data_IF_230611351173
#
_entry.id   IF_230611351173
#
_cell.length_a   1.000
_cell.length_b   1.000
_cell.length_c   1.000
_cell.angle_alpha   90.00
_cell.angle_beta   90.00
_cell.angle_gamma   90.00
#
_symmetry.space_group_name_H-M   'P 1'
#
loop_
_entity.id
_entity.type
_entity.pdbx_description
1 polymer ?
#
# COMPACT_ATOMS: atom_id res chain seq x y z
N UNK A 1 -46.12 -10.67 5.63
CA UNK A 1 -46.35 -9.54 6.07
C UNK A 1 -44.53 -8.83 5.61
N UNK A 2 -43.89 -7.80 5.01
CA UNK A 2 -43.50 -7.08 4.43
C UNK A 2 -42.12 -5.91 5.37
N UNK A 3 -41.14 -6.44 5.54
CA UNK A 3 -40.13 -5.15 6.19
C UNK A 3 -39.19 -4.90 5.37
N UNK A 4 -39.74 -3.80 4.81
CA UNK A 4 -38.61 -2.62 4.14
C UNK A 4 -37.86 -2.08 5.46
N UNK A 5 -36.52 -2.65 5.66
CA UNK A 5 -35.12 -2.00 5.85
C UNK A 5 -34.15 -1.63 5.15
N UNK A 6 -34.19 -1.00 4.37
CA UNK A 6 -33.10 -0.51 3.19
C UNK A 6 -32.78 0.77 2.93
N UNK A 7 -33.44 1.67 3.57
CA UNK A 7 -33.32 3.44 3.42
C UNK A 7 -33.06 4.26 3.98
N UNK A 8 -32.01 3.62 4.99
CA UNK A 8 -31.31 4.41 6.16
C UNK A 8 -29.70 4.66 6.22
N UNK A 9 -29.05 3.80 5.74
CA UNK A 9 -27.37 3.91 5.41
C UNK A 9 -26.75 4.76 4.43
N UNK A 10 -27.34 5.26 3.50
CA UNK A 10 -27.21 5.91 2.18
C UNK A 10 -27.06 7.52 2.71
N UNK A 11 -27.77 8.00 3.58
CA UNK A 11 -27.91 9.45 3.99
C UNK A 11 -26.94 10.10 4.57
N UNK A 12 -26.34 8.82 5.88
CA UNK A 12 -25.32 9.42 6.75
C UNK A 12 -23.98 9.62 6.23
N UNK A 13 -23.64 9.25 5.23
CA UNK A 13 -22.22 9.16 4.13
C UNK A 13 -22.49 10.57 3.42
N UNK A 14 -23.73 11.17 3.21
CA UNK A 14 -23.68 12.18 1.98
C UNK A 14 -23.63 13.97 2.99
N UNK A 15 -24.22 13.61 4.53
CA UNK A 15 -24.42 14.70 5.09
C UNK A 15 -22.65 15.02 5.84
N UNK A 16 -21.97 13.97 6.01
CA UNK A 16 -20.48 14.30 6.49
C UNK A 16 -19.58 15.15 4.83
N UNK A 17 -19.84 14.80 3.71
CA UNK A 17 -19.28 15.46 3.06
C UNK A 17 -20.13 17.09 2.68
N UNK A 18 -20.97 17.14 3.24
CA UNK A 18 -21.64 18.56 2.70
C UNK A 18 -20.97 19.73 3.65
N UNK A 19 -20.57 19.32 4.87
CA UNK A 19 -20.18 20.03 6.61
C UNK A 19 -19.17 20.34 6.33
N UNK A 20 -17.84 20.01 4.96
CA UNK A 20 -16.49 20.31 5.30
C UNK A 20 -16.11 21.29 4.14
N UNK A 21 -17.43 22.17 3.46
CA UNK A 21 -17.01 23.04 2.28
C UNK A 21 -17.48 24.47 2.67
N UNK A 22 -17.88 24.80 4.48
CA UNK A 22 -18.11 26.00 4.76
C UNK A 22 -17.20 26.08 6.40
N UNK A 23 -15.91 26.24 5.88
CA UNK A 23 -14.89 26.55 6.92
C UNK A 23 -14.69 27.39 6.47
N UNK A 24 -14.59 28.87 7.19
CA UNK A 24 -14.71 30.16 7.07
C UNK A 24 -13.01 30.49 7.32
N UNK A 25 -12.56 31.51 6.32
CA UNK A 25 -10.88 31.56 6.51
C UNK A 25 -11.11 32.93 7.70
N UNK A 26 -10.72 31.76 8.83
CA UNK A 26 -9.31 32.99 9.60
C UNK A 26 -8.12 32.62 9.45
N UNK A 27 -7.84 33.89 8.66
CA UNK A 27 -6.23 33.97 8.59
C UNK A 27 -5.95 34.20 10.51
N UNK A 28 -5.29 32.91 10.55
CA UNK A 28 -4.24 33.27 12.05
C UNK A 28 -3.24 33.43 11.03
N UNK A 29 -2.40 34.18 11.26
CA UNK A 29 -1.20 34.71 11.30
C UNK A 29 -0.21 33.57 11.96
N UNK A 30 0.16 33.02 10.59
CA UNK A 30 1.52 31.70 11.36
C UNK A 30 2.57 33.01 11.03
N UNK A 31 2.92 33.51 11.83
CA UNK A 31 4.40 34.05 12.70
C UNK A 31 5.09 33.43 11.53
N UNK A 32 5.94 34.47 10.55
CA UNK A 32 6.24 34.09 9.88
C UNK A 32 7.84 33.47 10.43
N UNK A 33 8.37 32.37 10.31
CA UNK A 33 10.09 32.18 11.26
C UNK A 33 10.63 33.27 9.89
N UNK A 34 11.59 33.88 10.11
CA UNK A 34 11.95 34.73 9.04
C UNK A 34 13.40 33.47 9.41
N UNK A 35 13.55 32.86 8.58
CA UNK A 35 14.82 31.99 7.89
C UNK A 35 16.05 33.58 7.79
N UNK A 36 16.54 33.52 8.54
CA UNK A 36 17.94 34.11 8.60
C UNK A 36 18.61 33.50 7.32
N UNK A 37 19.38 33.70 6.42
CA UNK A 37 19.81 33.26 5.39
C UNK A 37 21.17 32.90 5.98
N UNK A 38 21.74 31.78 5.67
CA UNK A 38 22.96 31.12 6.46
C UNK A 38 23.63 32.26 6.10
N UNK A 39 25.24 32.28 6.93
CA UNK A 39 26.22 33.83 7.06
C UNK A 39 27.11 33.63 5.84
N UNK A 40 26.59 32.56 5.25
CA UNK A 40 28.08 32.04 3.98
C UNK A 40 27.05 32.35 2.52
N UNK A 41 27.05 33.84 1.88
CA UNK A 41 26.25 33.92 0.60
C UNK A 41 27.06 33.20 -0.36
N UNK A 42 29.02 32.67 -0.07
CA UNK A 42 29.51 32.45 -0.80
C UNK A 42 28.81 31.19 -1.26
N UNK A 43 28.37 29.95 -0.49
CA UNK A 43 28.08 28.75 -0.57
C UNK A 43 27.06 28.82 -1.64
N UNK A 44 25.91 29.78 -1.30
CA UNK A 44 24.53 29.82 -1.73
C UNK A 44 24.98 30.10 -3.25
N UNK A 45 25.79 31.19 -4.03
CA UNK A 45 26.45 31.64 -5.17
C UNK A 45 27.07 30.79 -6.03
N UNK A 46 27.80 29.63 -5.15
CA UNK A 46 28.56 28.39 -5.62
C UNK A 46 27.45 27.12 -6.14
N UNK A 47 26.53 26.72 -5.58
CA UNK A 47 25.87 26.25 -6.39
C UNK A 47 24.96 26.52 -6.67
N UNK A 48 24.14 27.79 -6.55
CA UNK A 48 23.50 28.12 -7.97
C UNK A 48 24.45 28.40 -9.50
N UNK A 49 26.00 28.66 -9.08
CA UNK A 49 26.56 28.19 -10.12
C UNK A 49 27.18 27.43 -10.77
N UNK A 50 26.79 26.18 -10.17
CA UNK A 50 27.20 25.09 -10.06
C UNK A 50 25.79 24.58 -11.07
N UNK A 51 24.86 24.87 -10.37
CA UNK A 51 23.37 24.10 -11.29
C UNK A 51 22.87 25.10 -12.48
N UNK A 52 23.48 26.27 -12.50
CA UNK A 52 23.35 27.25 -13.97
C UNK A 52 23.92 26.18 -15.14
N UNK A 53 25.65 25.77 -14.57
CA UNK A 53 26.63 25.29 -15.61
C UNK A 53 25.76 23.95 -16.29
N UNK A 54 25.25 22.54 -14.87
CA UNK A 54 24.96 22.27 -15.06
C UNK A 54 23.69 21.78 -15.80
N UNK A 55 22.65 23.13 -15.96
CA UNK A 55 21.26 22.65 -16.72
C UNK A 55 21.94 23.34 -18.44
N UNK A 56 22.79 24.50 -18.35
CA UNK A 56 23.64 24.41 -19.79
C UNK A 56 24.25 23.52 -20.13
N UNK A 57 24.94 22.40 -19.35
CA UNK A 57 25.30 21.73 -20.34
C UNK A 57 23.90 20.65 -21.09
N UNK A 58 23.49 20.11 -19.69
CA UNK A 58 21.78 19.26 -20.04
C UNK A 58 21.64 19.75 -20.94
N UNK A 59 21.10 20.77 -21.17
CA UNK A 59 20.75 21.84 -22.51
C UNK A 59 21.35 21.38 -23.92
N UNK A 60 22.73 21.21 -23.69
CA UNK A 60 23.64 21.08 -24.96
C UNK A 60 24.05 20.02 -25.21
N UNK A 61 23.18 19.07 -24.68
CA UNK A 61 23.32 17.35 -24.99
C UNK A 61 24.46 16.35 -25.10
N UNK A 62 25.92 17.31 -24.21
CA UNK A 62 26.81 16.71 -24.19
C UNK A 62 26.92 15.04 -23.24
N UNK A 63 26.89 14.33 -24.02
CA UNK A 63 27.31 12.93 -23.50
C UNK A 63 28.96 13.00 -22.59
N UNK A 64 28.88 12.62 -21.35
CA UNK A 64 30.31 12.54 -20.86
C UNK A 64 30.83 13.98 -19.33
N UNK A 65 29.91 14.41 -19.06
CA UNK A 65 30.16 15.77 -17.88
C UNK A 65 29.87 14.81 -16.75
N UNK A 66 30.82 14.90 -15.94
CA UNK A 66 29.74 14.94 -14.28
C UNK A 66 29.53 15.78 -13.66
N UNK A 67 28.33 15.85 -12.73
CA UNK A 67 27.36 16.70 -12.65
C UNK A 67 28.55 17.20 -10.93
N UNK A 68 28.65 18.57 -11.16
CA UNK A 68 29.62 19.24 -9.96
C UNK A 68 28.67 19.32 -8.95
N UNK A 69 29.14 18.84 -7.53
CA UNK A 69 28.66 19.37 -6.40
C UNK A 69 29.26 20.56 -5.79
N UNK A 70 28.61 21.19 -4.61
CA UNK A 70 29.76 22.48 -4.00
C UNK A 70 30.17 21.65 -2.73
N UNK A 71 29.18 20.79 -2.25
CA UNK A 71 29.70 20.06 -1.18
C UNK A 71 28.86 19.15 -1.31
N UNK A 72 28.93 17.56 -0.04
CA UNK A 72 28.79 16.09 -0.19
C UNK A 72 27.20 15.83 0.52
N UNK A 73 26.42 17.22 0.41
CA UNK A 73 25.08 16.79 1.38
C UNK A 73 24.07 17.50 0.38
N UNK A 74 22.77 17.06 0.71
CA UNK A 74 21.77 17.04 -0.52
C UNK A 74 21.02 18.56 -0.08
N UNK A 75 20.54 18.88 -0.92
CA UNK A 75 19.75 20.18 -1.53
C UNK A 75 18.67 20.37 -2.17
N UNK A 76 17.66 20.84 -1.45
CA UNK A 76 15.98 20.88 -2.22
C UNK A 76 15.98 22.52 -2.34
N UNK A 77 15.75 22.43 -3.56
CA UNK A 77 14.96 24.10 -3.88
C UNK A 77 13.49 24.29 -3.83
N UNK A 78 12.66 24.77 -3.24
CA UNK A 78 11.34 24.80 -3.15
C UNK A 78 11.12 25.81 -4.41
N UNK A 79 9.65 25.77 -5.10
CA UNK A 79 8.73 26.59 -6.01
C UNK A 79 8.70 28.13 -5.37
N UNK A 80 8.76 27.92 -4.24
CA UNK A 80 9.18 29.16 -2.89
C UNK A 80 9.81 29.93 -3.32
N UNK A 81 11.38 29.21 -3.64
CA UNK A 81 13.03 29.77 -3.93
C UNK A 81 13.18 29.76 -2.48
N UNK A 82 12.63 28.69 -1.49
CA UNK A 82 13.36 28.29 -0.32
C UNK A 82 14.87 27.12 -0.63
N UNK A 83 15.59 27.28 0.10
CA UNK A 83 16.55 26.31 -0.10
C UNK A 83 16.92 25.22 1.38
N UNK A 84 17.06 24.10 1.60
CA UNK A 84 16.90 23.55 2.31
C UNK A 84 18.05 22.53 2.06
N UNK A 85 18.95 22.08 3.27
CA UNK A 85 19.98 21.39 3.07
C UNK A 85 19.96 20.29 4.32
N UNK A 86 20.26 19.03 4.14
CA UNK A 86 20.43 18.15 4.91
C UNK A 86 20.45 16.29 3.70
N UNK A 87 19.61 15.16 4.52
CA UNK A 87 20.04 14.22 3.22
C UNK A 87 18.45 13.67 2.55
N UNK A 88 18.66 13.16 1.72
CA UNK A 88 17.38 12.50 1.14
C UNK A 88 17.29 11.15 1.74
N UNK A 89 16.37 10.82 2.82
CA UNK A 89 16.31 9.28 3.44
C UNK A 89 15.51 8.59 2.37
N UNK A 90 14.54 9.07 1.64
CA UNK A 90 13.29 8.51 0.55
C UNK A 90 12.83 9.43 0.11
N UNK A 91 12.09 8.90 -0.86
CA UNK A 91 10.83 9.03 -1.65
C UNK A 91 10.05 8.23 -2.43
N UNK A 92 8.96 8.47 -2.25
CA UNK A 92 7.98 7.58 -3.05
C UNK A 92 6.77 8.45 -3.77
N UNK A 93 6.66 8.05 -4.94
CA UNK A 93 5.67 8.54 -5.64
C UNK A 93 5.72 10.25 -5.76
N UNK A 94 4.99 11.26 -4.98
CA UNK A 94 4.74 12.53 -4.77
C UNK A 94 5.69 13.05 -3.10
N UNK A 95 6.04 12.04 -2.32
CA UNK A 95 6.51 12.38 -1.04
C UNK A 95 7.75 12.21 -1.02
N UNK A 96 8.60 12.85 -0.53
CA UNK A 96 10.05 13.10 0.16
C UNK A 96 10.62 13.07 1.23
N UNK A 97 10.63 11.59 2.00
CA UNK A 97 11.67 12.18 3.47
C UNK A 97 13.01 12.82 2.98
N UNK A 98 12.79 13.61 4.46
CA UNK A 98 14.18 14.33 4.10
C UNK A 98 14.77 15.01 5.49
N UNK A 99 15.70 14.30 5.80
CA UNK A 99 16.39 14.53 7.47
C UNK A 99 17.17 15.84 6.68
N UNK A 100 16.88 17.33 7.71
CA UNK A 100 17.40 17.98 7.45
C UNK A 100 18.51 18.47 8.45
N UNK A 101 19.66 19.27 8.18
CA UNK A 101 20.58 19.58 9.07
C UNK A 101 20.03 20.40 10.33
N UNK A 102 18.69 21.40 9.99
CA UNK A 102 18.23 22.10 10.92
C UNK A 102 17.26 21.88 11.76
N UNK A 103 16.05 21.50 10.77
CA UNK A 103 15.09 21.28 11.24
C UNK A 103 14.72 19.85 11.44
N UNK A 104 15.66 18.41 11.50
CA UNK A 104 15.15 17.19 11.48
C UNK A 104 14.59 16.64 10.08
N UNK A 105 13.66 15.54 10.38
CA UNK A 105 12.76 14.80 9.78
C UNK A 105 11.84 16.15 8.68
N UNK A 106 11.76 16.19 7.74
CA UNK A 106 10.96 16.80 7.02
C UNK A 106 10.03 16.01 6.04
N UNK A 107 8.85 15.56 5.60
CA UNK A 107 8.15 15.62 4.39
C UNK A 107 7.50 16.40 3.58
N UNK A 108 8.38 16.39 2.79
CA UNK A 108 8.27 17.13 1.49
C UNK A 108 7.45 17.01 0.35
N UNK A 109 6.55 17.45 0.05
CA UNK A 109 5.47 17.02 -1.32
C UNK A 109 5.97 17.58 -2.87
N UNK A 110 6.73 16.62 -3.81
CA UNK A 110 7.34 16.87 -4.49
C UNK A 110 6.89 18.06 -5.75
N UNK A 111 5.69 17.94 -5.60
CA UNK A 111 5.15 19.16 -6.18
C UNK A 111 5.85 20.38 -5.84
N UNK A 112 5.91 20.57 -4.76
CA UNK A 112 6.50 21.75 -4.12
C UNK A 112 8.34 21.95 -4.40
N UNK A 113 8.73 20.49 -4.78
CA UNK A 113 10.25 20.54 -5.07
C UNK A 113 10.65 21.47 -6.69
N UNK A 114 11.09 22.45 -6.53
CA UNK A 114 11.60 23.14 -7.62
C UNK A 114 12.75 22.51 -8.68
N UNK A 115 13.67 22.30 -7.68
CA UNK A 115 15.22 21.40 -7.77
C UNK A 115 15.42 20.63 -6.37
N UNK A 116 16.23 19.86 -6.87
CA UNK A 116 17.25 18.36 -6.05
C UNK A 116 18.51 18.63 -6.23
N UNK A 117 19.68 18.59 -5.23
CA UNK A 117 20.64 18.29 -5.46
C UNK A 117 21.13 17.39 -4.89
N UNK A 118 21.01 15.85 -5.17
CA UNK A 118 21.33 14.82 -4.40
C UNK A 118 23.10 14.91 -4.54
N UNK A 119 23.96 15.34 -3.61
CA UNK A 119 25.57 14.85 -3.90
C UNK A 119 25.44 13.36 -3.19
N UNK A 120 24.38 13.27 -2.99
CA UNK A 120 24.66 11.56 -2.08
C UNK A 120 24.38 10.42 -2.84
N UNK A 121 25.27 9.35 -2.63
CA UNK A 121 24.90 7.77 -3.59
C UNK A 121 23.05 7.14 -3.13
N UNK A 122 22.51 7.42 -3.90
CA UNK A 122 21.04 7.49 -4.24
C UNK A 122 20.69 6.66 -5.47
N UNK A 123 19.22 5.58 -5.09
CA UNK A 123 19.02 4.93 -6.37
C UNK A 123 17.65 5.26 -6.82
N UNK A 124 17.54 5.91 -7.63
CA UNK A 124 16.66 6.12 -8.63
C UNK A 124 15.48 5.47 -9.61
N UNK A 125 14.71 4.74 -8.97
CA UNK A 125 13.38 4.07 -9.79
C UNK A 125 12.61 4.04 -10.16
N UNK A 126 12.40 4.05 -11.49
CA UNK A 126 11.24 4.56 -12.81
C UNK A 126 10.21 3.63 -12.72
N UNK A 127 8.94 4.20 -13.42
CA UNK A 127 7.69 3.59 -13.29
C UNK A 127 8.31 2.26 -14.10
N UNK A 128 8.99 2.46 -15.41
CA UNK A 128 9.57 1.12 -16.22
C UNK A 128 10.40 0.08 -15.40
N UNK A 129 10.39 0.49 -14.40
CA UNK A 129 11.26 -0.65 -13.04
C UNK A 129 12.73 -0.62 -13.75
N UNK A 130 13.33 0.50 -14.58
CA UNK A 130 14.65 0.53 -14.41
C UNK A 130 15.06 1.46 -13.15
N UNK A 131 16.68 1.09 -12.88
CA UNK A 131 17.50 1.61 -11.45
C UNK A 131 18.19 2.55 -12.02
N UNK A 132 18.92 3.63 -11.58
CA UNK A 132 19.93 4.39 -12.22
C UNK A 132 20.76 4.46 -10.07
N UNK A 133 21.78 4.04 -10.14
CA UNK A 133 22.61 4.16 -8.61
C UNK A 133 23.48 5.82 -9.13
N UNK A 134 23.91 6.57 -7.95
CA UNK A 134 24.50 7.57 -7.86
C UNK A 134 24.37 8.70 -7.97
N UNK A 135 25.03 9.82 -7.66
CA UNK A 135 24.08 11.12 -7.67
C UNK A 135 23.50 11.59 -8.78
N UNK A 136 22.66 12.65 -8.15
CA UNK A 136 21.92 13.10 -8.83
C UNK A 136 21.48 15.06 -8.78
N UNK A 137 21.05 14.88 -10.41
CA UNK A 137 20.24 16.81 -10.39
C UNK A 137 18.92 15.94 -11.30
N UNK A 138 18.09 16.94 -9.84
CA UNK A 138 16.59 16.93 -9.93
C UNK A 138 16.13 18.41 -10.72
N UNK A 139 15.28 18.44 -11.41
CA UNK A 139 14.56 19.64 -12.08
C UNK A 139 13.26 19.21 -12.27
N UNK A 140 12.59 20.33 -12.28
CA UNK A 140 10.70 19.98 -12.55
C UNK A 140 10.33 19.00 -13.66
N UNK A 141 11.19 18.98 -14.45
CA UNK A 141 11.10 18.19 -15.71
C UNK A 141 11.77 17.09 -15.76
N UNK A 142 13.01 16.94 -15.60
CA UNK A 142 14.10 15.93 -15.70
C UNK A 142 14.87 15.27 -14.42
N UNK A 143 15.28 14.16 -14.56
CA UNK A 143 16.22 13.77 -13.21
C UNK A 143 17.35 13.37 -14.74
N UNK A 144 18.53 13.78 -14.01
CA UNK A 144 20.00 13.71 -14.40
C UNK A 144 20.72 12.85 -13.10
N UNK A 145 21.05 11.24 -13.40
CA UNK A 145 21.92 10.53 -12.46
C UNK A 145 23.01 10.55 -12.87
N UNK A 146 24.32 10.56 -12.02
CA UNK A 146 26.07 10.54 -12.52
C UNK A 146 25.90 8.76 -12.31
N UNK A 147 25.64 7.98 -13.52
CA UNK A 147 26.40 6.74 -13.42
C UNK A 147 27.83 6.67 -13.35
N UNK A 148 28.16 5.10 -13.32
CA UNK A 148 29.66 4.95 -13.34
C UNK A 148 29.78 4.92 -14.96
N UNK A 149 29.45 4.82 -15.95
CA UNK A 149 28.82 4.89 -17.33
C UNK A 149 29.06 5.83 -17.68
N UNK A 150 28.75 7.12 -16.83
CA UNK A 150 28.59 8.52 -17.56
C UNK A 150 26.84 9.72 -16.61
N UNK A 151 26.40 10.33 -17.15
CA UNK A 151 25.24 10.83 -16.83
C UNK A 151 24.15 10.50 -17.42
N UNK A 152 23.24 9.78 -17.01
CA UNK A 152 21.78 9.35 -17.69
C UNK A 152 20.20 10.18 -17.39
N UNK A 153 19.79 10.70 -18.45
CA UNK A 153 18.87 11.86 -18.49
C UNK A 153 17.68 11.00 -18.62
N UNK A 154 16.82 11.15 -18.11
CA UNK A 154 15.39 10.60 -17.66
C UNK A 154 14.11 11.79 -17.34
N UNK A 155 12.86 11.76 -17.89
CA UNK A 155 11.69 12.64 -17.23
C UNK A 155 11.34 12.17 -15.95
N UNK A 156 11.38 13.13 -15.24
CA UNK A 156 11.20 13.58 -14.09
C UNK A 156 9.77 12.22 -13.73
N UNK A 157 8.78 12.93 -14.79
CA UNK A 157 7.47 12.10 -14.32
C UNK A 157 7.81 10.74 -14.72
N UNK A 158 8.64 9.97 -14.74
CA UNK A 158 8.94 8.70 -14.57
C UNK A 158 9.41 8.35 -13.72
N UNK A 159 9.65 9.00 -12.85
CA UNK A 159 10.52 8.52 -11.25
C UNK A 159 9.33 8.22 -10.45
N UNK A 160 9.65 7.34 -9.72
CA UNK A 160 9.13 6.43 -9.00
C UNK A 160 9.37 6.55 -7.76
N UNK A 161 10.58 6.40 -7.41
CA UNK A 161 11.15 6.05 -5.88
C UNK A 161 12.60 6.67 -6.11
N UNK A 162 13.34 7.12 -4.88
CA UNK A 162 14.45 7.30 -4.55
C UNK A 162 14.27 6.93 -3.01
N UNK A 163 15.57 5.98 -3.14
CA UNK A 163 15.81 5.32 -2.01
C UNK A 163 17.41 5.76 -1.82
N UNK A 164 17.54 5.75 -0.93
CA UNK A 164 19.10 6.39 -0.05
C UNK A 164 19.98 5.49 0.36
N UNK A 165 21.12 5.65 -1.06
CA UNK A 165 22.39 4.85 -0.47
C UNK A 165 22.30 3.31 -2.06
N UNK A 166 23.18 2.45 -2.32
CA UNK A 166 22.81 1.59 -2.69
C UNK A 166 21.93 0.84 -2.52
N UNK A 167 20.81 0.08 -3.48
CA UNK A 167 19.79 -0.38 -3.06
C UNK A 167 20.01 -2.17 -2.15
N UNK A 168 20.15 -1.23 -1.01
CA UNK A 168 19.94 -2.75 0.27
C UNK A 168 19.10 -3.37 -0.19
N UNK A 169 18.71 -4.95 0.15
CA UNK A 169 17.85 -5.86 0.09
C UNK A 169 16.58 -5.34 1.29
N UNK A 170 17.16 -4.87 2.56
CA UNK A 170 16.05 -4.56 3.93
C UNK A 170 15.44 -3.30 3.17
N UNK A 171 16.19 -2.86 2.64
CA UNK A 171 15.21 -1.01 2.33
C UNK A 171 13.76 -1.74 1.10
N UNK A 172 13.93 -2.93 0.88
CA UNK A 172 12.65 -3.77 0.09
C UNK A 172 11.74 -3.92 0.47
N UNK A 173 12.21 -4.21 1.96
CA UNK A 173 11.06 -5.02 2.82
C UNK A 173 10.31 -3.81 3.92
N UNK A 174 8.82 -4.01 4.06
CA UNK A 174 8.31 -3.72 5.02
C UNK A 174 7.38 -4.46 5.93
N UNK A 175 6.85 -4.26 7.33
CA UNK A 175 6.25 -4.73 7.74
C UNK A 175 5.21 -3.94 8.54
N UNK A 176 3.96 -4.57 8.47
CA UNK A 176 2.63 -3.42 8.76
C UNK A 176 2.37 -4.17 10.28
N UNK A 177 1.73 -3.70 10.81
CA UNK A 177 1.05 -4.23 12.14
C UNK A 177 -0.21 -3.70 12.49
N UNK A 178 -1.16 -4.66 12.34
CA UNK A 178 -2.40 -3.50 12.92
C UNK A 178 -3.11 -4.54 14.09
N UNK A 179 -3.90 -3.63 14.76
CA UNK A 179 -4.42 -4.46 15.86
C UNK A 179 -5.85 -3.58 15.96
N UNK A 180 -6.73 -4.19 16.45
CA UNK A 180 -8.18 -3.25 16.17
C UNK A 180 -9.54 -4.44 17.20
N UNK A 181 -10.52 -3.58 17.52
CA UNK A 181 -11.50 -4.35 17.97
C UNK A 181 -12.56 -4.27 16.71
N UNK A 182 -13.35 -5.43 16.64
CA UNK A 182 -13.99 -5.96 15.83
C UNK A 182 -15.82 -6.06 16.23
N UNK A 183 -16.33 -5.53 14.96
CA UNK A 183 -17.68 -6.27 15.44
C UNK A 183 -18.37 -7.83 14.65
N UNK A 184 -18.52 -8.57 14.99
CA UNK A 184 -18.60 -10.27 13.84
C UNK A 184 -20.34 -10.01 13.88
N UNK A 185 -20.21 -10.17 12.63
CA UNK A 185 -21.91 -10.93 12.88
C UNK A 185 -21.97 -11.59 11.85
N UNK A 186 -23.19 -12.69 11.73
CA UNK A 186 -22.60 -14.15 10.87
C UNK A 186 -23.52 -15.22 11.82
N UNK A 187 -22.34 -15.87 11.65
CA UNK A 187 -21.86 -17.09 12.41
C UNK A 187 -22.19 -16.98 13.87
N UNK A 188 -21.17 -15.62 14.51
CA UNK A 188 -21.02 -15.40 15.31
C UNK A 188 -21.72 -13.71 15.82
N UNK A 189 -21.89 -13.63 16.99
CA UNK A 189 -22.50 -11.41 17.04
C UNK A 189 -21.64 -11.98 18.46
N UNK A 190 -20.61 -11.10 18.15
CA UNK A 190 -19.80 -10.13 19.33
C UNK A 190 -18.56 -9.88 18.94
N UNK A 191 -18.01 -9.40 20.19
CA UNK A 191 -16.80 -8.54 19.92
C UNK A 191 -15.54 -8.59 20.39
N UNK A 192 -14.78 -8.60 19.15
CA UNK A 192 -13.60 -9.44 19.01
C UNK A 192 -12.17 -8.75 18.85
N UNK A 193 -11.34 -9.16 19.22
CA UNK A 193 -10.11 -8.60 19.27
C UNK A 193 -9.15 -8.98 17.54
N UNK A 194 -8.92 -8.18 16.77
CA UNK A 194 -8.05 -8.35 15.43
C UNK A 194 -6.84 -8.07 15.94
N UNK A 195 -6.30 -9.12 15.20
CA UNK A 195 -4.27 -8.70 15.02
C UNK A 195 -3.99 -9.25 13.69
N UNK A 196 -3.33 -8.44 12.39
CA UNK A 196 -3.28 -8.30 11.68
C UNK A 196 -1.56 -8.08 11.37
N UNK A 197 -0.25 -9.02 10.69
CA UNK A 197 1.00 -8.96 10.11
C UNK A 197 0.96 -9.18 8.79
N UNK A 198 1.44 -8.06 8.04
CA UNK A 198 1.85 -8.05 6.99
C UNK A 198 3.11 -7.76 6.43
N UNK A 199 3.96 -8.52 6.03
CA UNK A 199 5.51 -8.61 5.68
C UNK A 199 5.03 -8.70 4.07
N UNK A 200 5.91 -6.93 3.35
CA UNK A 200 6.01 -6.87 2.12
C UNK A 200 7.82 -6.88 1.43
N UNK A 201 7.36 -7.44 0.71
CA UNK A 201 8.97 -7.18 -0.57
C UNK A 201 8.90 -6.71 -1.33
N UNK A 202 9.27 -5.96 -2.01
CA UNK A 202 8.87 -4.90 -3.25
C UNK A 202 10.34 -4.51 -3.86
N UNK A 203 10.34 -4.85 -5.12
CA UNK A 203 11.71 -4.76 -5.95
C UNK A 203 11.37 -4.17 -7.49
N UNK A 204 12.26 -3.74 -7.92
CA UNK A 204 12.01 -3.64 -9.52
C UNK A 204 11.14 -4.21 -10.31
N UNK A 205 10.96 -5.73 -10.23
CA UNK A 205 9.84 -6.57 -11.15
C UNK A 205 9.55 -7.48 -10.11
N UNK A 206 9.18 -7.67 -8.75
CA UNK A 206 8.74 -8.54 -7.43
C UNK A 206 8.17 -7.65 -6.69
N UNK A 207 6.98 -8.72 -6.51
CA UNK A 207 6.00 -8.22 -4.97
C UNK A 207 5.70 -9.38 -4.75
N UNK A 208 6.44 -9.63 -3.26
CA UNK A 208 6.01 -10.58 -2.11
C UNK A 208 5.45 -10.66 -1.26
N UNK A 209 4.02 -10.24 -1.14
CA UNK A 209 3.55 -10.53 0.45
C UNK A 209 3.18 -11.82 1.25
N UNK A 210 3.44 -11.41 2.44
CA UNK A 210 2.91 -12.52 3.50
C UNK A 210 2.12 -12.05 4.62
N UNK A 211 0.94 -12.17 5.09
CA UNK A 211 0.17 -11.89 5.45
C UNK A 211 -0.64 -12.57 6.67
N UNK A 212 -0.51 -12.29 7.89
CA UNK A 212 -0.95 -12.99 8.70
C UNK A 212 -2.36 -12.42 9.37
N UNK A 213 -3.23 -13.15 9.75
CA UNK A 213 -4.39 -12.17 10.25
C UNK A 213 -5.52 -13.25 11.64
N UNK A 214 -5.27 -12.49 12.52
CA UNK A 214 -5.97 -13.55 13.43
C UNK A 214 -7.53 -12.58 14.31
N UNK A 215 -8.25 -13.64 14.35
CA UNK A 215 -9.08 -12.96 14.93
C UNK A 215 -9.72 -14.18 16.16
N UNK A 216 -9.95 -13.31 17.27
CA UNK A 216 -10.30 -13.61 18.60
C UNK A 216 -11.35 -13.26 19.23
N UNK A 217 -12.40 -13.70 19.19
CA UNK A 217 -13.78 -13.40 19.86
C UNK A 217 -13.96 -14.38 21.32
N UNK A 218 -14.70 -13.20 21.81
CA UNK A 218 -14.91 -13.70 23.46
C UNK A 218 -16.44 -13.44 23.39
N UNK A 219 -17.06 -14.52 23.94
CA UNK A 219 -18.60 -14.31 24.12
C UNK A 219 -19.10 -15.80 25.47
N UNK A 220 -19.67 -15.22 26.22
CA UNK A 220 -20.38 -15.94 27.59
C UNK A 220 -19.21 -16.79 28.32
N UNK A 221 -17.90 -15.23 28.71
CA UNK A 221 -16.89 -15.70 29.31
C UNK A 221 -15.66 -16.66 29.61
N UNK A 222 -15.93 -17.75 27.50
CA UNK A 222 -15.49 -18.82 26.82
C UNK A 222 -14.39 -17.86 25.99
N UNK A 223 -13.21 -18.38 25.38
CA UNK A 223 -12.68 -18.18 24.40
C UNK A 223 -13.68 -18.47 23.13
N UNK A 224 -14.63 -18.41 22.22
CA UNK A 224 -15.53 -18.78 21.45
C UNK A 224 -14.66 -18.96 19.88
N UNK A 225 -13.40 -18.32 19.44
CA UNK A 225 -13.16 -17.97 18.02
C UNK A 225 -12.04 -17.91 18.35
N UNK A 226 -11.32 -18.26 17.14
CA UNK A 226 -10.01 -18.38 16.69
C UNK A 226 -10.22 -18.66 15.20
N UNK A 227 -10.00 -17.37 14.55
CA UNK A 227 -9.78 -17.44 12.93
C UNK A 227 -8.37 -17.01 12.74
N UNK A 228 -7.74 -17.78 11.51
CA UNK A 228 -6.25 -17.35 11.63
C UNK A 228 -6.61 -17.81 9.58
N UNK A 229 -5.80 -16.59 9.50
CA UNK A 229 -5.65 -16.81 7.82
C UNK A 229 -4.21 -16.14 7.85
N UNK A 230 -3.85 -17.30 6.56
CA UNK A 230 -2.10 -16.95 6.16
C UNK A 230 -2.59 -16.55 4.48
N UNK A 231 -1.82 -15.64 4.14
CA UNK A 231 -2.40 -14.95 2.80
C UNK A 231 -0.94 -15.04 2.14
N UNK A 232 -1.09 -15.24 1.15
CA UNK A 232 0.24 -15.47 0.38
C UNK A 232 0.52 -14.64 -0.82
N UNK A 233 1.09 -14.41 -1.32
CA UNK A 233 1.61 -13.49 -3.62
C UNK A 233 2.65 -13.42 -3.56
N UNK A 234 3.09 -13.80 -4.46
CA UNK A 234 4.29 -13.29 -5.32
C UNK A 234 3.81 -12.58 -6.60
N UNK A 235 3.90 -11.53 -6.67
CA UNK A 235 3.88 -11.33 -8.21
C UNK A 235 5.22 -10.54 -8.93
N UNK A 236 4.83 -11.46 -10.22
CA UNK A 236 6.02 -10.82 -11.27
C UNK A 236 5.67 -9.68 -12.41
N UNK A 237 5.88 -8.53 -12.88
CA UNK A 237 5.86 -7.52 -13.51
C UNK A 237 6.20 -8.19 -14.77
N UNK A 238 5.56 -8.20 -15.68
CA UNK A 238 5.81 -8.73 -17.15
C UNK A 238 6.32 -7.03 -17.91
N UNK A 239 5.31 -5.77 -17.10
CA UNK A 239 5.48 -4.56 -18.38
C UNK A 239 4.99 -3.59 -17.09
N UNK A 240 4.32 -2.52 -17.44
CA UNK A 240 3.58 -1.09 -16.51
C UNK A 240 2.65 -2.00 -16.64
N UNK A 241 1.85 -2.78 -17.31
CA UNK A 241 0.71 -3.27 -17.44
C UNK A 241 0.60 -4.68 -16.61
N UNK A 242 0.69 -5.61 -17.42
CA UNK A 242 0.44 -7.18 -16.99
C UNK A 242 1.89 -7.68 -16.05
N UNK A 243 1.10 -8.41 -15.45
CA UNK A 243 1.79 -9.00 -14.58
C UNK A 243 1.29 -10.21 -14.32
N UNK A 244 1.81 -11.26 -13.38
CA UNK A 244 1.90 -12.64 -13.14
C UNK A 244 2.01 -12.71 -12.02
N UNK A 245 1.57 -13.82 -11.47
CA UNK A 245 1.16 -14.20 -9.55
C UNK A 245 1.51 -15.71 -10.10
N UNK A 246 2.47 -16.47 -9.70
CA UNK A 246 2.95 -17.73 -10.16
C UNK A 246 2.39 -18.58 -8.39
N UNK A 247 2.10 -17.75 -7.58
CA UNK A 247 1.70 -18.40 -6.34
C UNK A 247 0.62 -17.43 -5.91
N UNK A 248 -0.39 -17.47 -5.41
CA UNK A 248 -1.17 -16.49 -4.69
C UNK A 248 -2.34 -17.16 -4.20
N UNK A 249 -2.51 -17.02 -2.91
CA UNK A 249 -3.55 -18.17 -2.16
C UNK A 249 -3.72 -17.16 -0.53
N UNK A 250 -4.15 -18.31 -0.35
CA UNK A 250 -4.72 -18.36 1.48
C UNK A 250 -4.62 -19.89 1.99
N UNK A 251 -4.14 -20.19 3.35
CA UNK A 251 -4.10 -20.86 4.03
C UNK A 251 -5.18 -20.05 5.44
N UNK A 252 -6.57 -21.02 5.61
CA UNK A 252 -7.32 -20.63 6.24
C UNK A 252 -8.37 -21.77 7.44
N UNK A 253 -8.28 -21.32 8.89
CA UNK A 253 -8.37 -22.48 9.73
C UNK A 253 -9.75 -21.48 10.67
N UNK A 254 -11.05 -21.98 10.33
CA UNK A 254 -11.66 -21.04 11.09
C UNK A 254 -12.71 -21.61 11.99
N UNK A 255 -13.36 -21.78 13.22
CA UNK A 255 -14.53 -22.58 13.52
C UNK A 255 -15.76 -22.43 13.73
N UNK A 256 -16.12 -20.72 13.26
CA UNK A 256 -17.05 -20.67 13.38
C UNK A 256 -17.90 -20.50 11.52
N UNK A 257 -17.18 -21.14 10.92
CA UNK A 257 -17.09 -21.72 9.23
C UNK A 257 -17.56 -23.14 9.61
N UNK A 258 -16.82 -24.26 10.49
CA UNK A 258 -16.72 -25.43 10.47
C UNK A 258 -15.81 -25.72 9.96
N UNK A 259 -14.69 -24.81 9.92
CA UNK A 259 -13.12 -24.84 8.37
C UNK A 259 -12.18 -25.64 9.43
N UNK A 260 -11.59 -26.64 9.79
CA UNK A 260 -10.73 -26.92 10.47
C UNK A 260 -9.04 -25.89 9.65
N UNK A 261 -9.08 -26.78 8.59
CA UNK A 261 -8.18 -26.27 7.20
C UNK A 261 -9.04 -26.06 5.99
N UNK A 262 -8.10 -25.01 5.82
CA UNK A 262 -8.78 -24.92 3.63
C UNK A 262 -7.24 -23.99 3.53
N UNK A 263 -6.78 -24.54 2.02
CA UNK A 263 -5.94 -23.92 1.19
C UNK A 263 -6.45 -24.08 0.10
N UNK A 264 -5.98 -22.26 -0.56
CA UNK A 264 -6.53 -22.43 -2.05
C UNK A 264 -4.92 -21.50 -2.47
N UNK A 265 -4.61 -22.40 -2.40
CA UNK A 265 -3.60 -22.01 -3.90
C UNK A 265 -3.58 -21.80 -5.33
N UNK A 266 -3.48 -21.05 -6.10
CA UNK A 266 -3.47 -20.60 -6.94
C UNK A 266 -2.59 -19.55 -8.49
N UNK A 267 -2.55 -19.91 -9.35
CA UNK A 267 -1.65 -19.08 -10.27
C UNK A 267 -2.41 -17.89 -10.74
N UNK A 268 -2.08 -16.62 -10.69
CA UNK A 268 -3.29 -15.50 -11.88
C UNK A 268 -2.19 -14.86 -12.64
N UNK A 269 -2.91 -14.19 -13.51
CA UNK A 269 -2.37 -13.50 -14.67
C UNK A 269 -3.44 -11.78 -14.44
N UNK A 270 -2.62 -10.92 -14.51
CA UNK A 270 -3.74 -9.95 -14.75
C UNK A 270 -2.87 -8.45 -14.69
N UNK A 271 -4.04 -7.47 -14.96
CA UNK A 271 -3.66 -6.13 -15.46
C UNK A 271 -3.65 -4.80 -14.89
N UNK A 272 -3.08 -4.03 -14.48
CA UNK A 272 -3.22 -2.54 -14.05
C UNK A 272 -3.52 -1.62 -15.08
N UNK A 273 -4.85 -1.61 -15.21
CA UNK A 273 -6.25 -0.82 -16.00
C UNK A 273 -5.77 0.24 -15.71
N UNK A 274 -5.61 1.00 -14.26
CA UNK A 274 -5.58 2.66 -13.92
C UNK A 274 -4.62 2.39 -13.12
N UNK A 275 -3.49 3.43 -13.22
CA UNK A 275 -2.66 4.14 -12.15
C UNK A 275 -2.48 5.35 -12.55
N UNK A 276 -2.54 6.09 -11.92
CA UNK A 276 -2.46 7.46 -11.58
C UNK A 276 -1.72 7.63 -10.20
N UNK A 277 -0.47 8.05 -10.60
CA UNK A 277 0.58 8.12 -9.04
C UNK A 277 -0.26 8.87 -8.39
N UNK A 278 -0.16 8.35 -7.20
CA UNK A 278 -0.43 9.20 -5.85
C UNK A 278 -1.98 9.23 -5.45
N UNK A 279 -2.93 8.86 -6.28
CA UNK A 279 -4.41 9.10 -6.79
C UNK A 279 -5.00 7.86 -6.85
N UNK A 280 -4.22 6.95 -7.51
CA UNK A 280 -5.52 5.90 -7.97
C UNK A 280 -4.53 4.51 -8.70
N UNK A 281 -4.95 3.49 -8.37
CA UNK A 281 -4.65 2.06 -8.85
C UNK A 281 -5.74 0.85 -8.57
N UNK A 282 -5.53 0.80 -9.63
CA UNK A 282 -6.67 -0.89 -10.11
C UNK A 282 -5.92 -1.61 -10.98
N UNK A 283 -5.99 -3.06 -10.03
CA UNK A 283 -5.77 -4.20 -10.99
C UNK A 283 -7.30 -4.96 -10.97
N UNK A 284 -6.62 -5.97 -12.04
CA UNK A 284 -7.97 -7.34 -12.38
C UNK A 284 -6.42 -8.50 -12.29
N UNK A 285 -6.70 -9.63 -11.90
CA UNK A 285 -6.56 -10.82 -12.06
C UNK A 285 -7.44 -12.10 -11.82
N UNK A 286 -7.01 -12.67 -13.23
CA UNK A 286 -7.64 -13.66 -13.22
C UNK A 286 -6.78 -15.33 -13.14
N UNK A 287 -7.12 -16.39 -13.13
CA UNK A 287 -6.30 -17.95 -12.79
C UNK A 287 -7.14 -18.77 -12.30
N UNK A 288 -5.99 -20.01 -12.14
CA UNK A 288 -6.50 -21.16 -11.57
C UNK A 288 -5.91 -21.29 -10.75
N UNK A 289 -6.09 -22.47 -9.79
CA UNK A 289 -6.26 -22.85 -8.81
C UNK A 289 -6.80 -24.35 -8.17
N UNK A 290 -6.54 -24.65 -6.78
CA UNK A 290 -7.06 -25.85 -6.00
C UNK A 290 -7.42 -25.66 -4.87
N UNK A 291 -8.50 -26.31 -4.39
CA UNK A 291 -9.34 -25.85 -2.89
C UNK A 291 -8.91 -27.28 -2.21
N UNK A 292 -8.38 -27.19 -1.40
CA UNK A 292 -8.51 -28.60 -0.16
C UNK A 292 -9.11 -27.59 0.99
N UNK A 293 -10.13 -28.38 1.49
CA UNK A 293 -11.01 -28.24 2.84
C UNK A 293 -11.39 -29.20 3.37
N UNK A 294 -10.96 -29.04 4.62
CA UNK A 294 -11.28 -29.95 5.54
C UNK A 294 -11.89 -29.56 6.83
N UNK A 295 -13.03 -29.88 6.90
CA UNK A 295 -14.15 -29.66 8.41
C UNK A 295 -13.50 -30.29 9.66
N UNK A 296 -14.32 -29.25 10.43
CA UNK A 296 -14.39 -30.01 12.11
C UNK A 296 -15.37 -31.00 12.38
N UNK A 297 -16.00 -31.05 12.43
CA UNK A 297 -17.02 -31.93 12.50
C UNK A 297 -18.75 -31.63 11.50
N UNK A 298 -17.93 -32.50 9.91
CA UNK A 298 -18.95 -32.54 9.36
C UNK A 298 -20.10 -33.89 9.54
N UNK A 299 -21.66 -33.04 8.74
CA UNK A 299 -22.66 -34.35 8.97
C UNK A 299 -22.05 -35.74 7.93
N UNK A 300 -22.70 -36.78 8.67
CA UNK A 300 -22.47 -37.71 8.14
C UNK A 300 -22.99 -38.19 6.70
N UNK A 301 -22.11 -38.31 5.62
CA UNK A 301 -21.85 -38.66 4.24
C UNK A 301 -21.31 -37.28 3.44
N UNK A 302 -20.72 -36.59 4.24
CA UNK A 302 -20.42 -35.48 3.71
C UNK A 302 -18.80 -35.99 3.57
N UNK A 303 -18.37 -35.38 2.19
CA UNK A 303 -16.98 -35.39 1.97
C UNK A 303 -16.10 -34.69 2.70
N UNK A 304 -15.36 -35.09 3.35
CA UNK A 304 -14.28 -34.56 4.02
C UNK A 304 -12.55 -35.51 4.10
N UNK A 305 -11.72 -35.21 3.77
CA UNK A 305 -11.24 -33.38 2.73
C UNK A 305 -12.27 -33.59 2.14
N UNK A 306 -12.80 -32.39 1.40
CA UNK A 306 -13.10 -32.01 -0.43
C UNK A 306 -12.12 -31.87 -1.09
N UNK A 307 -11.52 -31.89 -2.35
CA UNK A 307 -11.02 -31.47 -3.18
C UNK A 307 -11.42 -30.48 -4.25
N UNK A 308 -11.20 -29.59 -4.43
CA UNK A 308 -11.97 -29.08 -5.95
C UNK A 308 -11.18 -28.32 -6.86
N UNK A 309 -11.32 -28.26 -8.15
CA UNK A 309 -10.33 -26.86 -9.16
C UNK A 309 -10.92 -25.65 -9.01
N UNK A 310 -10.31 -24.62 -8.80
CA UNK A 310 -11.29 -23.38 -9.13
C UNK A 310 -10.70 -22.40 -9.83
N UNK A 311 -11.71 -21.20 -10.62
CA UNK A 311 -11.24 -20.28 -11.00
C UNK A 311 -10.98 -19.23 -9.95
N UNK A 312 -9.85 -18.41 -10.18
CA UNK A 312 -10.00 -17.01 -8.90
C UNK A 312 -10.08 -15.81 -9.69
N UNK A 313 -10.73 -14.94 -9.53
CA UNK A 313 -11.55 -13.55 -9.88
C UNK A 313 -10.66 -12.71 -8.80
N UNK A 314 -9.57 -11.55 -9.20
CA UNK A 314 -9.50 -10.63 -7.89
C UNK A 314 -9.26 -9.35 -8.82
N UNK A 315 -9.58 -8.54 -8.18
CA UNK A 315 -9.64 -6.94 -8.48
C UNK A 315 -9.47 -6.35 -7.36
N UNK A 316 -8.04 -5.23 -6.97
CA UNK A 316 -8.08 -4.33 -6.02
C UNK A 316 -7.90 -2.81 -6.39
N UNK A 317 -8.21 -2.40 -5.80
CA UNK A 317 -8.20 -0.84 -6.18
C UNK A 317 -7.74 -0.09 -4.78
N UNK A 318 -7.10 1.20 -4.78
CA UNK A 318 -6.52 1.77 -3.85
C UNK A 318 -6.75 3.43 -4.63
N UNK A 319 -7.11 4.20 -3.39
CA UNK A 319 -7.29 6.11 -4.04
C UNK A 319 -6.73 6.34 -2.65
N UNK A 320 -6.10 7.43 -3.34
CA UNK A 320 -5.41 8.41 -2.40
C UNK A 320 -6.10 9.35 -2.32
N UNK A 321 -6.91 10.14 -1.14
CA UNK A 321 -7.32 11.69 -1.31
C UNK A 321 -6.81 12.25 -0.76
N UNK A 322 -5.20 12.16 0.11
CA UNK A 322 -4.56 12.88 0.22
C UNK A 322 -3.26 12.32 0.43
N UNK A 323 -2.26 12.30 0.47
CA UNK A 323 -0.67 11.98 1.21
C UNK A 323 -1.37 11.10 2.40
N UNK A 324 -2.20 11.62 3.11
CA UNK A 324 -2.23 11.02 4.92
C UNK A 324 -3.60 10.13 4.54
N UNK A 325 -4.80 10.07 3.94
CA UNK A 325 -5.63 9.46 3.76
C UNK A 325 -6.32 8.55 2.57
N UNK A 326 -5.94 7.44 2.65
CA UNK A 326 -6.45 6.24 1.10
C UNK A 326 -7.12 5.60 1.23
N UNK A 327 -8.12 4.82 0.31
CA UNK A 327 -9.23 4.11 0.77
C UNK A 327 -8.46 3.20 -0.28
N UNK A 328 -8.38 1.72 0.43
CA UNK A 328 -8.43 0.42 -0.27
C UNK A 328 -9.72 -0.32 -0.38
N UNK A 329 -9.80 -1.21 -1.57
CA UNK A 329 -10.99 -1.92 -1.53
C UNK A 329 -10.29 -3.25 -2.38
N UNK A 330 -10.72 -4.61 -2.18
CA UNK A 330 -10.21 -5.82 -2.89
C UNK A 330 -11.55 -6.80 -2.48
N UNK A 331 -11.91 -7.02 -4.06
CA UNK A 331 -12.73 -8.14 -3.73
C UNK A 331 -11.28 -9.79 -4.10
N UNK A 332 -11.97 -10.71 -4.20
CA UNK A 332 -12.41 -11.95 -4.20
C UNK A 332 -13.25 -13.16 -4.89
N UNK A 333 -13.53 -14.07 -6.19
CA UNK A 333 -13.83 -14.70 -5.97
C UNK A 333 -13.28 -15.98 -6.68
N UNK A 334 -13.58 -17.43 -5.72
CA UNK A 334 -13.05 -18.61 -6.09
C UNK A 334 -14.13 -19.42 -6.47
N UNK A 335 -14.65 -19.50 -7.94
CA UNK A 335 -15.41 -20.58 -8.17
C UNK A 335 -14.57 -21.50 -8.46
N UNK A 336 -15.49 -22.64 -7.54
CA UNK A 336 -14.94 -23.93 -7.53
C UNK A 336 -16.03 -24.93 -8.90
N UNK A 337 -15.47 -25.61 -9.04
CA UNK A 337 -15.78 -26.76 -10.38
C UNK A 337 -16.30 -27.73 -10.16
N UNK A 338 -16.08 -28.46 -9.11
CA UNK A 338 -16.56 -29.82 -9.04
C UNK A 338 -17.65 -29.63 -8.05
N UNK A 339 -17.55 -28.54 -7.32
CA UNK A 339 -19.06 -28.15 -6.33
C UNK A 339 -18.74 -27.15 -6.24
N UNK A 340 -19.66 -26.49 -6.99
CA UNK A 340 -20.08 -24.92 -7.11
C UNK A 340 -20.72 -24.49 -5.88
N UNK A 341 -21.27 -25.50 -4.89
CA UNK A 341 -21.74 -24.80 -3.80
C UNK A 341 -20.80 -24.35 -2.39
N UNK A 342 -19.24 -24.46 -2.78
CA UNK A 342 -17.59 -24.89 -2.19
C UNK A 342 -17.61 -23.00 -2.88
N UNK A 343 -18.02 -22.65 -3.84
CA UNK A 343 -17.65 -21.44 -4.03
C UNK A 343 -17.62 -20.23 -2.68
N UNK A 344 -16.60 -18.88 -3.00
CA UNK A 344 -16.26 -18.46 -1.90
C UNK A 344 -15.95 -16.96 -2.31
N UNK A 345 -16.21 -16.03 -1.55
CA UNK A 345 -16.46 -14.81 -2.03
C UNK A 345 -15.48 -13.97 -0.79
N UNK A 346 -14.87 -13.41 -1.27
CA UNK A 346 -14.07 -12.12 -0.48
C UNK A 346 -13.95 -10.65 -0.41
N UNK A 347 -14.68 -10.00 0.42
CA UNK A 347 -14.39 -8.74 0.08
C UNK A 347 -13.99 -7.48 1.10
N UNK A 348 -13.19 -6.77 1.16
CA UNK A 348 -12.62 -6.07 2.12
C UNK A 348 -12.32 -4.67 1.22
N UNK A 349 -12.74 -3.71 2.36
CA UNK A 349 -12.42 -2.45 2.20
C UNK A 349 -11.81 -1.55 3.61
N UNK A 350 -10.96 -0.92 2.97
CA UNK A 350 -10.50 0.23 4.43
C UNK A 350 -10.12 1.28 4.24
N UNK A 351 -10.41 2.15 5.08
CA UNK A 351 -10.11 3.60 4.83
C UNK A 351 -8.68 3.88 5.84
N UNK A 352 -8.04 4.42 5.46
CA UNK A 352 -6.66 4.49 6.79
C UNK A 352 -6.27 6.35 6.75
N UNK A 353 -6.01 6.51 7.91
CA UNK A 353 -5.50 8.00 8.29
C UNK A 353 -4.37 7.85 8.61
N UNK A 354 -3.05 8.17 8.13
CA UNK A 354 -1.86 8.70 8.88
C UNK A 354 -1.76 9.49 9.82
N UNK A 355 -1.54 8.91 10.61
CA UNK A 355 -1.28 10.49 11.95
C UNK A 355 -0.06 10.60 12.34
N UNK A 356 0.85 9.71 12.18
CA UNK A 356 2.49 9.94 11.82
C UNK A 356 3.11 8.82 10.88
N UNK A 357 4.41 8.93 10.50
CA UNK A 357 5.00 8.03 9.48
C UNK A 357 4.96 6.36 9.67
N UNK A 358 4.35 6.25 11.20
CA UNK A 358 5.17 4.78 11.78
C UNK A 358 3.55 4.73 12.43
N UNK A 359 2.72 6.05 12.81
CA UNK A 359 1.30 5.54 13.67
C UNK A 359 -0.26 5.71 12.49
N UNK A 360 -0.70 4.56 12.12
CA UNK A 360 -2.57 5.71 11.59
C UNK A 360 -3.38 5.04 12.48
N UNK A 361 -4.25 5.09 12.18
CA UNK A 361 -5.93 4.98 12.10
C UNK A 361 -6.27 4.20 11.16
N UNK A 362 -7.20 3.15 11.37
CA UNK A 362 -7.58 2.06 10.54
C UNK A 362 -9.65 2.45 10.35
N UNK A 363 -10.25 1.94 9.89
CA UNK A 363 -11.69 1.45 9.54
C UNK A 363 -11.50 0.68 8.46
N UNK A 364 -11.79 -0.69 8.90
CA UNK A 364 -11.81 -1.77 7.59
C UNK A 364 -13.09 -2.40 8.02
N UNK A 365 -13.71 -3.20 6.75
CA UNK A 365 -14.77 -4.02 6.58
C UNK A 365 -14.34 -5.40 6.30
N UNK A 366 -14.52 -6.59 6.62
CA UNK A 366 -14.57 -8.20 5.95
C UNK A 366 -15.86 -8.27 5.71
N UNK A 367 -16.37 -8.60 4.18
CA UNK A 367 -17.09 -9.71 4.02
C UNK A 367 -16.91 -11.31 3.50
N UNK A 368 -17.16 -12.19 4.15
CA UNK A 368 -17.07 -13.14 3.78
C UNK A 368 -18.32 -14.10 3.47
N UNK A 369 -18.43 -14.87 1.98
CA UNK A 369 -19.59 -15.84 1.69
C UNK A 369 -18.63 -17.37 1.30
N UNK A 370 -19.42 -18.02 1.54
CA UNK A 370 -19.76 -19.47 1.18
C UNK A 370 -21.36 -19.56 0.44
N UNK A 371 -21.33 -20.34 -0.96
CA UNK A 371 -22.27 -19.95 -1.42
C UNK A 371 -23.37 -21.09 -0.66
N UNK A 372 -22.92 -22.34 -0.58
CA UNK A 372 -23.52 -23.74 0.16
C UNK A 372 -22.34 -23.97 1.65
N UNK A 373 -22.64 -23.66 2.27
CA UNK A 373 -21.58 -24.19 3.62
C UNK A 373 -22.36 -25.37 3.89
N UNK A 374 -21.33 -26.59 4.10
CA UNK A 374 -21.67 -28.06 4.52
C UNK A 374 -22.62 -28.40 5.77
N UNK A 375 -23.39 -29.03 6.12
CA UNK A 375 -23.79 -29.33 6.99
C UNK A 375 -22.83 -29.68 8.22
N UNK A 376 -23.21 -29.19 9.27
CA UNK A 376 -22.51 -29.75 10.56
C UNK A 376 -22.71 -31.40 11.22
N UNK A 377 -22.71 -32.31 11.84
CA UNK A 377 -23.08 -33.50 12.26
C UNK A 377 -24.34 -33.06 13.33
N UNK A 378 -24.39 -32.17 13.98
CA UNK A 378 -25.60 -31.53 14.64
C UNK A 378 -26.55 -30.88 14.20
N UNK A 379 -26.72 -31.22 12.65
CA UNK A 379 -27.50 -31.20 11.33
C UNK A 379 -27.70 -29.50 11.10
N UNK A 380 -27.03 -28.90 11.53
CA UNK A 380 -26.92 -27.46 11.34
C UNK A 380 -25.94 -26.88 10.33
N UNK A 381 -26.54 -25.77 9.65
CA UNK A 381 -25.27 -25.06 8.87
C UNK A 381 -24.91 -23.61 9.18
N UNK A 382 -23.73 -23.60 8.72
CA UNK A 382 -22.79 -22.17 9.02
C UNK A 382 -23.85 -21.28 8.11
N UNK A 383 -23.61 -20.44 8.83
CA UNK A 383 -24.55 -18.80 8.04
C UNK A 383 -23.18 -18.63 6.80
N UNK A 384 -24.43 -18.39 5.29
CA UNK A 384 -23.58 -18.09 4.33
C UNK A 384 -22.41 -16.88 4.44
N UNK A 385 -23.15 -15.66 5.10
CA UNK A 385 -22.31 -14.71 4.87
C UNK A 385 -22.39 -14.24 6.57
N UNK A 386 -20.55 -14.24 6.55
CA UNK A 386 -20.09 -13.36 7.59
C UNK A 386 -19.10 -11.52 7.23
N UNK A 387 -19.62 -11.02 8.76
CA UNK A 387 -19.50 -9.85 8.35
C UNK A 387 -18.47 -9.00 9.31
N UNK A 388 -17.43 -8.41 9.08
CA UNK A 388 -16.23 -7.83 10.21
C UNK A 388 -16.49 -6.37 9.56
N UNK A 389 -16.76 -5.98 10.99
CA UNK A 389 -16.11 -4.54 10.92
C UNK A 389 -14.88 -3.87 11.98
N UNK A 390 -14.13 -3.58 12.16
CA UNK A 390 -12.73 -3.59 12.24
C UNK A 390 -12.29 -1.73 12.57
N UNK A 391 -12.16 -1.16 14.09
CA UNK A 391 -11.42 0.05 14.42
C UNK A 391 -10.28 -0.34 14.91
N UNK A 392 -9.05 0.09 14.41
CA UNK A 392 -7.72 0.20 14.73
C UNK A 392 -6.70 1.01 14.61
N UNK A 393 -5.67 0.66 15.24
CA UNK A 393 -4.40 1.14 14.99
C UNK A 393 -3.26 0.61 14.06
N UNK A 394 -3.14 1.23 13.21
CA UNK A 394 -1.88 0.58 12.51
C UNK A 394 -0.59 1.08 13.01
N UNK A 395 0.79 0.40 12.97
CA UNK A 395 2.04 0.27 13.04
C UNK A 395 3.09 0.18 11.70
N UNK A 396 3.58 0.96 11.34
CA UNK A 396 4.18 0.58 9.98
C UNK A 396 5.17 0.61 10.36
N UNK A 397 6.76 -0.08 9.65
CA UNK A 397 7.98 -0.20 9.88
C UNK A 397 8.30 -0.53 8.84
N UNK A 398 9.35 -0.16 7.94
CA UNK A 398 10.23 -0.24 6.61
C UNK A 398 10.42 1.20 5.74
#
# INVERSE_FOLDING_TARGET
MRCSWWSGGLLALSLLASRAAHGQKDESTVTGVRVTPAEDPVAVVDVQRALSTARQQLEAGSVGIALGFADDSDWIGTTSGEWVRGNIDSMREDNMEFDSDEFGALDINMREVAEVHAASLNTYVFHDRSALVGPAMLTTMQVAVQTETGVVVRPRSELSRIIEGGARELDNWSLDLDLGLGLNRGNSNQLDFNMRVDFTREDRRTLSELGYFLNLGYADRALNVARHVVSFRNRVWLSRLWFVEPIVGQLLSDRFQDIRFRAQPAATGGVRFLHVPSKALWDLALGFGYQYNRLLDPALGVDNPANDGLTRFETRARFDFTPDIYFKLMWVTNLTFTTLGNTNHTGFAELFFEVTNILGLQASFLYLRTEEPRQRANGTFPAKNDYFFTLGVSLTLG
#
